data_IF_026740921233
#
_entry.id   IF_026740921233
#
_cell.length_a   1.000
_cell.length_b   1.000
_cell.length_c   1.000
_cell.angle_alpha   90.00
_cell.angle_beta   90.00
_cell.angle_gamma   90.00
#
_symmetry.space_group_name_H-M   'P 1'
#
loop_
_entity.id
_entity.type
_entity.pdbx_description
1 polymer ?
#
# COMPACT_ATOMS: atom_id res chain seq x y z
N UNK A 1 -12.54 -9.53 29.54
CA UNK A 1 -12.71 -9.13 27.99
C UNK A 1 -12.26 -7.76 27.77
N UNK A 2 -11.10 -7.63 26.67
CA UNK A 2 -10.65 -6.00 26.26
C UNK A 2 -11.81 -5.37 25.66
N UNK A 3 -12.74 -4.47 26.31
CA UNK A 3 -13.35 -3.65 25.80
C UNK A 3 -12.24 -2.33 24.63
N UNK A 4 -13.09 -2.29 23.32
CA UNK A 4 -12.45 -1.54 22.42
C UNK A 4 -13.19 -0.38 21.86
N UNK A 5 -11.95 0.64 21.84
CA UNK A 5 -12.80 1.94 22.04
C UNK A 5 -13.86 2.17 21.20
N UNK A 6 -15.04 2.65 21.50
CA UNK A 6 -16.32 3.20 20.42
C UNK A 6 -16.25 3.80 19.08
N UNK A 7 -15.22 4.57 18.95
CA UNK A 7 -15.06 4.75 17.69
C UNK A 7 -14.51 3.82 16.30
N UNK A 8 -14.48 2.45 17.14
CA UNK A 8 -14.21 1.79 16.16
C UNK A 8 -15.06 0.89 15.38
N UNK A 9 -15.98 0.86 16.24
CA UNK A 9 -17.65 0.32 15.97
C UNK A 9 -18.83 1.26 14.67
N UNK A 10 -17.72 2.32 14.37
CA UNK A 10 -18.57 3.92 13.28
C UNK A 10 -17.52 3.25 12.36
N UNK A 11 -16.27 2.40 12.18
CA UNK A 11 -15.85 2.11 11.07
C UNK A 11 -16.56 1.25 10.18
N UNK A 12 -17.18 1.77 8.81
CA UNK A 12 -17.72 1.16 8.19
C UNK A 12 -17.34 -0.43 7.62
N UNK A 13 -17.32 -1.72 6.78
CA UNK A 13 -16.95 -2.61 6.00
C UNK A 13 -16.21 -1.84 5.21
N UNK A 14 -14.80 -2.74 5.04
CA UNK A 14 -14.12 -2.27 4.17
C UNK A 14 -14.37 -2.87 2.72
N UNK A 15 -14.88 -1.77 1.90
CA UNK A 15 -15.63 -2.12 0.14
C UNK A 15 -14.73 -2.86 -0.23
N UNK A 16 -13.11 -2.25 -0.67
CA UNK A 16 -12.54 -2.85 -1.57
C UNK A 16 -11.55 -4.45 -0.74
N UNK A 17 -11.80 -4.90 0.46
CA UNK A 17 -11.64 -6.01 0.83
C UNK A 17 -13.18 -7.26 0.32
N UNK A 18 -13.99 -6.74 0.26
CA UNK A 18 -15.31 -7.25 -0.48
C UNK A 18 -14.94 -7.71 -1.99
N UNK A 19 -14.68 -6.74 -2.52
CA UNK A 19 -14.50 -6.51 -4.42
C UNK A 19 -13.19 -7.08 -4.29
N UNK A 20 -11.90 -7.27 -3.41
CA UNK A 20 -10.82 -8.57 -3.64
C UNK A 20 -10.96 -9.76 -3.38
N UNK A 21 -12.15 -10.20 -2.78
CA UNK A 21 -12.58 -11.74 -2.15
C UNK A 21 -13.50 -11.86 -3.47
N UNK A 22 -14.65 -11.40 -4.10
CA UNK A 22 -15.54 -11.65 -5.38
C UNK A 22 -14.81 -11.82 -6.22
N UNK A 23 -13.33 -11.20 -6.40
CA UNK A 23 -12.51 -11.15 -7.78
C UNK A 23 -12.09 -12.14 -7.70
N UNK A 24 -11.63 -12.94 -6.53
CA UNK A 24 -10.53 -14.06 -6.38
C UNK A 24 -11.33 -15.15 -6.66
N UNK A 25 -12.54 -15.03 -5.88
CA UNK A 25 -13.52 -16.77 -6.45
C UNK A 25 -14.05 -16.14 -7.82
N UNK A 26 -14.26 -15.52 -8.52
CA UNK A 26 -14.46 -15.01 -10.26
C UNK A 26 -12.93 -15.75 -10.98
N UNK A 27 -11.77 -15.16 -10.67
CA UNK A 27 -10.91 -16.01 -11.31
C UNK A 27 -10.98 -17.06 -10.67
N UNK A 28 -11.16 -17.86 -9.94
CA UNK A 28 -10.59 -19.46 -9.21
C UNK A 28 -11.83 -19.87 -9.99
N UNK A 29 -13.24 -19.57 -10.28
CA UNK A 29 -14.12 -20.22 -11.73
C UNK A 29 -13.74 -19.68 -12.80
N UNK A 30 -11.98 -19.56 -13.38
CA UNK A 30 -12.00 -19.34 -14.96
C UNK A 30 -12.31 -18.18 -15.35
N UNK A 31 -13.11 -17.31 -15.13
CA UNK A 31 -13.48 -15.96 -15.53
C UNK A 31 -12.93 -15.65 -15.99
N UNK A 32 -12.37 -15.03 -17.36
CA UNK A 32 -11.67 -13.76 -17.84
C UNK A 32 -12.37 -12.36 -16.98
N UNK A 33 -11.41 -11.81 -16.48
CA UNK A 33 -11.92 -10.72 -15.57
C UNK A 33 -10.75 -9.00 -15.78
N UNK A 34 -11.67 -8.33 -16.78
CA UNK A 34 -11.23 -6.93 -16.85
C UNK A 34 -11.38 -6.01 -15.42
N UNK A 35 -10.39 -6.15 -14.89
CA UNK A 35 -10.14 -5.42 -13.52
C UNK A 35 -10.01 -3.77 -13.91
N UNK A 36 -11.07 -2.73 -13.57
CA UNK A 36 -10.86 -1.41 -13.71
C UNK A 36 -11.34 -0.65 -12.01
N UNK A 37 -11.34 -1.51 -11.32
CA UNK A 37 -11.57 -1.28 -9.80
C UNK A 37 -10.75 -0.94 -8.68
N UNK A 38 -9.85 -0.57 -9.36
CA UNK A 38 -8.50 0.11 -7.98
C UNK A 38 -7.70 0.85 -8.95
N UNK A 39 -7.04 2.03 -8.19
CA UNK A 39 -6.84 3.25 -9.20
C UNK A 39 -5.44 2.49 -8.64
N UNK A 40 -4.42 1.43 -8.66
CA UNK A 40 -3.29 1.13 -8.76
C UNK A 40 -2.43 1.06 -9.84
N UNK A 41 -1.60 1.99 -10.17
CA UNK A 41 -0.83 1.78 -11.78
C UNK A 41 -0.03 0.46 -11.93
N UNK A 42 -0.83 0.34 -13.33
CA UNK A 42 0.01 -0.78 -13.79
C UNK A 42 1.64 -1.13 -14.06
N UNK A 43 1.85 0.07 -14.18
CA UNK A 43 3.60 0.16 -14.84
C UNK A 43 4.49 0.27 -13.26
N UNK A 44 5.58 -0.05 -13.43
CA UNK A 44 6.59 0.23 -12.16
C UNK A 44 7.13 1.11 -12.11
N UNK A 45 7.51 1.39 -10.46
CA UNK A 45 7.98 2.60 -10.19
C UNK A 45 9.40 2.79 -10.80
N UNK A 46 9.90 4.56 -11.52
CA UNK A 46 11.01 4.48 -12.34
C UNK A 46 11.71 3.96 -11.96
N UNK A 47 13.30 3.47 -12.37
CA UNK A 47 14.06 2.38 -11.87
C UNK A 47 15.00 3.23 -11.45
N UNK A 48 15.42 4.86 -11.77
CA UNK A 48 16.12 5.83 -10.98
C UNK A 48 15.60 6.10 -9.23
N UNK A 49 14.12 5.72 -9.01
CA UNK A 49 14.18 6.02 -8.01
C UNK A 49 13.65 4.70 -7.09
N UNK A 50 13.65 3.79 -7.23
CA UNK A 50 14.40 2.44 -6.85
C UNK A 50 15.95 2.28 -6.28
N UNK A 51 16.70 2.65 -7.59
CA UNK A 51 18.19 3.02 -7.30
C UNK A 51 18.67 3.91 -6.07
N UNK A 52 17.72 5.20 -5.93
CA UNK A 52 17.87 5.94 -5.00
C UNK A 52 17.91 5.32 -3.92
N UNK A 53 16.46 4.84 -3.72
CA UNK A 53 15.92 4.03 -2.79
C UNK A 53 17.10 3.24 -2.09
N UNK A 54 17.49 2.11 -3.16
CA UNK A 54 18.21 1.06 -2.67
C UNK A 54 19.45 1.63 -2.38
N UNK A 55 20.45 2.63 -2.67
CA UNK A 55 21.32 3.24 -2.51
C UNK A 55 21.48 3.99 -1.09
N UNK A 56 20.26 4.56 -0.66
CA UNK A 56 20.25 6.00 0.58
C UNK A 56 19.82 4.52 1.79
N UNK A 57 19.16 3.42 1.61
CA UNK A 57 18.97 2.42 2.00
C UNK A 57 20.20 2.12 2.90
N UNK A 58 21.57 1.57 1.73
CA UNK A 58 22.56 1.10 2.69
C UNK A 58 23.38 2.17 2.68
N UNK A 59 22.99 3.45 3.28
CA UNK A 59 24.24 4.61 3.67
C UNK A 59 23.58 4.90 4.99
N UNK A 60 24.26 4.21 6.13
CA UNK A 60 24.08 4.29 7.89
C UNK A 60 23.70 5.57 8.07
N UNK A 61 24.18 6.92 7.51
CA UNK A 61 23.61 8.31 7.67
C UNK A 61 22.25 8.39 7.42
N UNK A 62 21.39 7.74 6.61
CA UNK A 62 20.27 8.00 6.81
C UNK A 62 19.24 7.12 7.78
N UNK A 63 20.30 6.61 8.33
CA UNK A 63 19.01 5.88 9.26
C UNK A 63 18.62 6.41 10.57
N UNK A 64 18.83 7.84 11.00
CA UNK A 64 18.94 8.74 12.21
C UNK A 64 17.62 9.45 11.45
N UNK A 65 17.09 10.42 12.92
CA UNK A 65 16.03 11.12 12.74
C UNK A 65 16.74 12.37 11.49
N UNK A 66 15.94 12.83 10.54
CA UNK A 66 16.31 13.94 10.54
C UNK A 66 16.34 15.31 10.81
N UNK A 67 17.19 15.79 11.22
CA UNK A 67 16.80 16.96 12.53
C UNK A 67 16.85 18.24 11.59
N UNK A 68 16.91 18.13 10.01
CA UNK A 68 16.68 19.67 9.16
C UNK A 68 14.91 20.17 8.93
N UNK A 69 15.00 21.00 8.80
CA UNK A 69 13.41 21.74 8.76
C UNK A 69 12.39 21.03 6.89
N UNK A 70 13.46 20.84 6.60
CA UNK A 70 12.59 20.14 5.38
C UNK A 70 13.04 18.54 4.14
N UNK A 71 14.06 17.90 5.26
CA UNK A 71 15.13 16.83 4.32
C UNK A 71 16.35 17.86 4.05
N UNK A 72 17.01 16.70 4.04
CA UNK A 72 18.91 17.59 3.68
C UNK A 72 17.95 17.40 1.78
N UNK A 73 18.42 18.66 1.19
CA UNK A 73 17.61 18.38 -0.34
C UNK A 73 18.41 17.28 -0.96
#
# INVERSE_FOLDING_TARGET
MVQRAARLDAIPPYLFGEIARLKAEAIRQGRDLIDLGIGDPDQPTPPDIVEALSREARHPATHRYDESPAGDP
#
